data_IF_707920785243
#
_entry.id   IF_707920785243
#
_cell.length_a   1.000
_cell.length_b   1.000
_cell.length_c   1.000
_cell.angle_alpha   90.00
_cell.angle_beta   90.00
_cell.angle_gamma   90.00
#
_symmetry.space_group_name_H-M   'P 1'
#
loop_
_entity.id
_entity.type
_entity.pdbx_description
1 polymer ?
#
# COMPACT_ATOMS: atom_id res chain seq x y z
N UNK A 1 -5.93 -19.17 -35.87
CA UNK A 1 -5.83 -19.28 -34.65
C UNK A 1 -6.96 -20.47 -33.95
N UNK A 2 -7.16 -21.16 -33.28
CA UNK A 2 -7.74 -22.38 -32.25
C UNK A 2 -8.79 -21.72 -31.79
N UNK A 3 -9.75 -21.93 -31.57
CA UNK A 3 -10.89 -22.00 -30.80
C UNK A 3 -10.53 -21.61 -29.84
N UNK A 4 -10.01 -23.02 -29.04
CA UNK A 4 -9.53 -23.25 -27.68
C UNK A 4 -9.00 -22.29 -27.16
N UNK A 5 -7.67 -21.97 -27.92
CA UNK A 5 -6.41 -21.19 -28.12
C UNK A 5 -7.14 -19.73 -27.44
N UNK A 6 -8.29 -19.50 -28.25
CA UNK A 6 -8.56 -17.40 -28.05
C UNK A 6 -9.29 -17.64 -27.09
N UNK A 7 -10.32 -18.55 -26.49
CA UNK A 7 -11.05 -18.98 -25.72
C UNK A 7 -9.94 -18.88 -23.98
N UNK A 8 -9.07 -19.61 -24.43
CA UNK A 8 -8.22 -19.55 -23.18
C UNK A 8 -7.51 -18.47 -22.91
N UNK A 9 -7.07 -17.40 -24.19
CA UNK A 9 -6.56 -16.16 -23.42
C UNK A 9 -7.52 -15.50 -23.26
N UNK A 10 -8.81 -15.22 -23.81
CA UNK A 10 -9.84 -14.23 -22.79
C UNK A 10 -10.03 -14.53 -21.73
N UNK A 11 -10.13 -15.82 -21.25
CA UNK A 11 -10.44 -16.14 -20.01
C UNK A 11 -9.34 -15.68 -18.51
N UNK A 12 -8.08 -16.27 -19.30
CA UNK A 12 -6.92 -16.06 -18.44
C UNK A 12 -6.94 -14.44 -18.20
N UNK A 13 -7.30 -13.61 -19.26
CA UNK A 13 -7.17 -12.36 -18.77
C UNK A 13 -7.94 -11.67 -17.45
N UNK A 14 -9.49 -11.91 -17.69
CA UNK A 14 -10.13 -11.80 -17.20
C UNK A 14 -10.48 -12.21 -15.44
N UNK A 15 -9.46 -13.84 -15.66
CA UNK A 15 -8.76 -13.97 -14.25
C UNK A 15 -8.18 -13.46 -13.63
N UNK A 16 -6.98 -13.14 -14.51
CA UNK A 16 -5.86 -12.15 -14.04
C UNK A 16 -6.84 -11.10 -13.60
N UNK A 17 -7.32 -10.40 -13.82
CA UNK A 17 -7.93 -9.28 -13.55
C UNK A 17 -8.59 -9.02 -12.46
N UNK A 18 -9.45 -10.25 -12.33
CA UNK A 18 -10.28 -10.23 -11.05
C UNK A 18 -9.68 -10.79 -10.17
N UNK A 19 -8.84 -11.26 -10.11
CA UNK A 19 -7.40 -11.40 -8.85
C UNK A 19 -6.40 -10.13 -8.40
N UNK A 20 -6.51 -9.45 -9.70
CA UNK A 20 -5.85 -7.52 -9.29
C UNK A 20 -6.99 -7.04 -8.53
N UNK A 21 -8.10 -7.36 -8.59
CA UNK A 21 -9.14 -6.30 -8.31
C UNK A 21 -9.19 -6.86 -6.94
N UNK A 22 -9.12 -8.09 -6.58
CA UNK A 22 -9.46 -8.39 -5.46
C UNK A 22 -8.18 -8.24 -4.46
N UNK A 23 -6.60 -8.14 -4.86
CA UNK A 23 -5.44 -8.51 -4.58
C UNK A 23 -5.77 -6.51 -4.14
N UNK A 24 -6.35 -5.39 -4.80
CA UNK A 24 -6.36 -3.60 -4.49
C UNK A 24 -7.78 -3.28 -4.31
N UNK A 25 -8.37 -4.09 -3.61
CA UNK A 25 -9.42 -3.90 -2.71
C UNK A 25 -9.13 -2.84 -1.52
N UNK A 26 -10.09 -1.66 -1.60
CA UNK A 26 -9.77 -0.92 -0.25
C UNK A 26 -8.66 -1.26 0.58
N UNK A 27 -9.61 -2.06 1.52
CA UNK A 27 -8.76 -2.50 2.70
C UNK A 27 -7.18 -3.57 2.14
N UNK A 28 -7.32 -4.01 1.38
CA UNK A 28 -6.10 -4.68 0.99
C UNK A 28 -4.65 -4.12 0.60
N UNK A 29 -5.13 -3.02 -0.07
CA UNK A 29 -4.18 -1.85 -0.43
C UNK A 29 -3.57 -1.09 0.47
N UNK A 30 -4.93 -0.56 1.70
CA UNK A 30 -4.39 0.37 2.16
C UNK A 30 -3.40 -0.52 3.35
N UNK A 31 -3.84 -1.55 3.48
CA UNK A 31 -3.02 -2.26 4.29
C UNK A 31 -1.48 -2.42 4.33
N UNK A 32 -1.63 -2.77 2.77
CA UNK A 32 0.17 -2.75 1.88
C UNK A 32 0.32 -1.68 1.84
N UNK A 33 -0.19 -0.52 1.71
CA UNK A 33 0.74 0.65 1.74
C UNK A 33 1.35 1.10 3.29
N UNK A 34 0.38 0.53 4.49
CA UNK A 34 0.50 0.88 5.37
C UNK A 34 1.96 -0.09 6.16
N UNK A 35 1.80 -1.29 5.64
CA UNK A 35 3.02 -2.28 5.83
C UNK A 35 4.31 -1.44 5.20
N UNK A 36 3.96 -1.38 4.09
CA UNK A 36 5.55 -0.30 3.08
C UNK A 36 6.14 0.51 3.74
N UNK A 37 5.00 1.59 4.35
CA UNK A 37 5.75 2.62 5.28
C UNK A 37 5.80 2.27 6.15
N UNK A 38 5.38 1.61 7.31
CA UNK A 38 5.63 1.08 8.44
C UNK A 38 7.24 0.45 8.33
N UNK A 39 7.46 -0.53 7.29
CA UNK A 39 8.85 -0.83 7.03
C UNK A 39 10.11 -0.23 6.94
N UNK A 40 10.12 1.15 6.50
CA UNK A 40 10.69 2.05 6.32
C UNK A 40 10.79 2.52 7.00
N UNK A 41 9.63 3.00 7.97
CA UNK A 41 9.79 4.06 9.10
C UNK A 41 10.09 3.82 10.43
N UNK A 42 9.48 2.64 10.80
CA UNK A 42 10.07 1.71 11.85
C UNK A 42 11.27 0.86 12.02
N UNK A 43 11.78 0.45 10.78
CA UNK A 43 12.86 -0.34 10.66
C UNK A 43 13.89 0.32 10.23
N UNK A 44 15.33 -0.03 10.16
CA UNK A 44 16.71 0.60 9.63
C UNK A 44 16.97 -0.45 8.21
N UNK A 45 18.06 0.33 7.84
CA UNK A 45 18.33 -0.63 6.33
C UNK A 45 18.33 -1.98 6.60
N UNK A 46 18.86 -2.82 7.82
CA UNK A 46 18.93 -4.44 8.41
C UNK A 46 17.69 -4.53 8.71
N UNK A 47 16.83 -4.48 8.87
CA UNK A 47 15.35 -4.28 9.69
C UNK A 47 15.02 -4.79 10.78
N UNK A 48 16.37 -3.57 11.25
CA UNK A 48 16.24 -3.46 13.21
C UNK A 48 15.43 -2.47 13.04
N UNK A 49 14.85 -2.64 14.21
CA UNK A 49 13.52 -1.87 15.00
C UNK A 49 13.84 -0.18 15.63
N UNK A 50 14.16 0.76 15.15
CA UNK A 50 14.32 1.57 15.37
C UNK A 50 13.84 2.25 16.90
N UNK A 51 14.65 2.74 17.43
CA UNK A 51 14.62 3.09 19.26
C UNK A 51 14.68 4.84 18.85
N UNK A 52 13.58 5.65 19.68
CA UNK A 52 13.45 6.93 18.83
C UNK A 52 14.23 7.69 20.00
N UNK A 53 14.77 8.57 19.62
CA UNK A 53 15.19 9.83 20.48
C UNK A 53 14.89 10.69 20.58
N UNK A 54 15.13 11.94 21.38
CA UNK A 54 14.61 13.43 21.60
C UNK A 54 15.81 14.08 20.22
N UNK A 55 17.22 13.27 19.56
CA UNK A 55 17.81 13.87 19.00
C UNK A 55 17.63 13.56 17.73
N UNK A 56 16.80 12.69 17.26
CA UNK A 56 16.24 12.23 15.65
C UNK A 56 15.78 12.79 15.27
N UNK A 57 16.04 12.84 13.41
CA UNK A 57 15.15 13.50 12.48
C UNK A 57 14.06 12.62 12.45
N UNK A 58 13.29 12.19 13.17
CA UNK A 58 11.78 12.13 12.81
C UNK A 58 11.16 12.21 11.86
N UNK A 59 11.08 13.16 11.36
CA UNK A 59 10.23 14.09 11.05
C UNK A 59 10.62 14.10 9.01
N UNK A 60 11.99 14.35 8.56
CA UNK A 60 12.79 13.52 7.60
C UNK A 60 12.56 11.96 7.35
N UNK A 61 12.54 10.91 8.17
CA UNK A 61 12.79 9.66 8.33
C UNK A 61 11.03 9.34 7.85
N UNK A 62 10.36 10.24 8.53
CA UNK A 62 8.45 10.02 8.07
C UNK A 62 8.57 10.27 6.84
N UNK A 63 8.92 11.67 6.40
CA UNK A 63 9.00 12.13 4.82
C UNK A 63 8.96 11.59 3.73
N UNK A 64 10.49 10.94 4.09
CA UNK A 64 10.97 10.18 3.36
C UNK A 64 10.28 8.67 2.88
N UNK A 65 9.94 8.15 4.21
CA UNK A 65 8.85 6.64 4.16
C UNK A 65 7.62 6.76 3.33
N UNK A 66 7.01 8.47 3.13
CA UNK A 66 5.87 8.50 3.11
C UNK A 66 5.84 8.60 1.49
N UNK A 67 6.70 9.44 1.48
CA UNK A 67 6.90 9.95 0.03
C UNK A 67 7.15 8.96 -0.99
N UNK A 68 8.01 7.95 -0.45
CA UNK A 68 8.28 6.74 -0.97
C UNK A 68 7.29 5.57 -1.28
N UNK A 69 6.37 5.30 -0.22
CA UNK A 69 5.15 4.63 -0.21
C UNK A 69 3.90 5.48 -1.37
N UNK A 70 3.78 6.71 -0.86
CA UNK A 70 3.23 7.41 -1.96
C UNK A 70 3.16 7.27 -3.65
N UNK A 71 4.33 7.09 -3.82
CA UNK A 71 4.74 6.56 -5.30
C UNK A 71 4.32 5.37 -5.65
N UNK A 72 3.77 4.47 -5.06
CA UNK A 72 3.45 2.98 -5.22
C UNK A 72 1.66 3.27 -5.72
N UNK A 73 1.34 3.94 -5.19
CA UNK A 73 0.07 4.82 -5.80
C UNK A 73 -0.78 4.80 -7.17
N UNK A 74 0.22 5.75 -8.10
CA UNK A 74 0.50 5.60 -9.72
C UNK A 74 0.58 4.01 -10.15
N UNK A 75 1.69 3.72 -9.81
CA UNK A 75 2.55 2.31 -10.06
C UNK A 75 0.88 1.28 -10.23
N UNK A 76 0.49 1.12 -9.03
CA UNK A 76 -0.72 0.29 -8.94
C UNK A 76 -2.41 0.56 -9.87
N UNK A 77 -2.05 2.09 -10.66
CA UNK A 77 -3.59 2.44 -10.73
C UNK A 77 -3.59 1.94 -12.10
N UNK A 78 -2.38 1.46 -12.24
CA UNK A 78 -3.03 0.51 -14.28
C UNK A 78 -2.37 -0.27 -14.59
N UNK A 79 -2.50 -1.13 -15.24
CA UNK A 79 -2.24 -2.29 -16.02
C UNK A 79 -0.88 -1.74 -17.34
N UNK A 80 0.36 -2.08 -16.61
CA UNK A 80 1.50 -1.56 -17.83
C UNK A 80 2.56 -2.15 -17.40
N UNK A 81 3.25 -2.51 -18.64
CA UNK A 81 4.37 -3.07 -18.90
C UNK A 81 5.57 -2.27 -18.00
N UNK A 82 6.63 -3.46 -16.97
CA UNK A 82 8.07 -2.91 -16.77
C UNK A 82 8.62 -2.24 -17.13
N UNK A 83 8.95 -2.80 -18.23
CA UNK A 83 10.10 -2.31 -19.43
C UNK A 83 10.06 -1.06 -20.04
N UNK A 84 8.74 -0.58 -20.64
CA UNK A 84 8.37 0.53 -21.27
C UNK A 84 7.23 1.16 -20.77
N UNK A 85 6.69 0.72 -19.89
CA UNK A 85 5.91 1.71 -18.81
C UNK A 85 4.22 2.06 -19.70
N UNK A 86 4.30 1.38 -21.36
CA UNK A 86 2.94 1.24 -22.12
C UNK A 86 2.05 0.29 -21.33
N UNK A 87 0.77 0.28 -21.52
CA UNK A 87 -0.23 -0.67 -21.40
C UNK A 87 0.57 -2.04 -22.65
N UNK A 88 0.40 -3.14 -22.22
CA UNK A 88 0.19 -4.30 -22.90
C UNK A 88 -0.79 -4.23 -23.83
N UNK A 89 -0.27 -4.84 -24.84
CA UNK A 89 -0.82 -5.02 -26.41
C UNK A 89 -2.10 -6.19 -26.19
N UNK A 90 -3.04 -5.87 -25.72
CA UNK A 90 -4.15 -6.77 -25.26
C UNK A 90 -4.63 -6.88 -26.59
N UNK A 91 -5.04 -6.49 -27.16
CA UNK A 91 -6.26 -6.85 -28.56
C UNK A 91 -4.99 -7.33 -29.71
N UNK A 92 -3.81 -7.42 -29.65
CA UNK A 92 -2.65 -8.28 -30.20
C UNK A 92 -3.11 -9.81 -29.55
N UNK A 93 -2.61 -10.16 -27.75
CA UNK A 93 -2.12 -10.76 -27.35
C UNK A 93 -3.70 -11.72 -27.10
N UNK A 94 -4.94 -10.87 -27.27
CA UNK A 94 -5.98 -11.73 -27.25
C UNK A 94 -6.33 -12.58 -29.18
N UNK A 95 -5.53 -11.27 -29.84
CA UNK A 95 -6.31 -11.97 -31.27
C UNK A 95 -7.29 -12.10 -32.01
N UNK A 96 -7.47 -11.68 -32.92
CA UNK A 96 -9.04 -11.34 -33.88
C UNK A 96 -9.85 -12.98 -33.69
N UNK A 97 -10.94 -13.16 -33.48
CA UNK A 97 -12.16 -14.24 -33.41
C UNK A 97 -11.62 -15.20 -34.81
N UNK A 98 -11.30 -16.45 -34.38
CA UNK A 98 -11.28 -17.42 -35.35
C UNK A 98 -12.57 -17.09 -35.85
N UNK A 99 -12.41 -17.85 -36.97
CA UNK A 99 -13.72 -18.60 -38.57
C UNK A 99 -14.20 -19.34 -37.30
N UNK A 100 -15.38 -19.92 -37.61
CA UNK A 100 -16.02 -21.27 -36.96
C UNK A 100 -16.66 -20.81 -35.54
N UNK A 101 -16.30 -20.01 -35.07
CA UNK A 101 -17.22 -19.36 -33.46
C UNK A 101 -17.99 -19.80 -33.85
N UNK A 102 -19.42 -20.16 -32.76
CA UNK A 102 -20.44 -20.30 -32.38
C UNK A 102 -21.11 -19.19 -31.07
N UNK A 103 -22.79 -19.38 -31.66
CA UNK A 103 -23.05 -18.49 -30.17
C UNK A 103 -22.57 -19.51 -28.99
N UNK A 104 -22.73 -20.58 -29.09
CA UNK A 104 -22.58 -21.36 -27.33
C UNK A 104 -20.90 -21.14 -27.36
N UNK A 105 -19.99 -20.77 -28.10
CA UNK A 105 -18.40 -20.43 -27.42
C UNK A 105 -18.37 -19.56 -26.94
N UNK A 106 -19.33 -18.34 -26.97
CA UNK A 106 -19.46 -16.57 -26.30
C UNK A 106 -20.07 -16.63 -25.22
N UNK A 107 -21.38 -17.65 -24.70
CA UNK A 107 -21.98 -17.23 -23.77
C UNK A 107 -21.30 -17.22 -22.44
N UNK A 108 -19.97 -17.73 -21.57
CA UNK A 108 -19.31 -17.40 -20.82
C UNK A 108 -17.90 -16.84 -20.94
N UNK A 109 -17.85 -15.94 -21.88
CA UNK A 109 -17.55 -14.69 -22.15
C UNK A 109 -17.17 -14.29 -21.73
N UNK A 110 -16.58 -13.37 -20.74
CA UNK A 110 -16.64 -11.48 -20.15
C UNK A 110 -16.43 -11.07 -21.35
N UNK A 111 -17.38 -9.56 -21.59
CA UNK A 111 -16.56 -8.97 -22.35
C UNK A 111 -15.29 -8.04 -21.94
N UNK A 112 -14.53 -7.51 -22.93
CA UNK A 112 -13.16 -6.96 -22.91
C UNK A 112 -13.10 -5.66 -23.39
N UNK A 113 -12.88 -4.55 -22.71
CA UNK A 113 -12.84 -3.09 -23.11
C UNK A 113 -11.64 -3.07 -24.24
N UNK A 114 -12.03 -2.74 -25.73
CA UNK A 114 -11.19 -2.17 -26.69
C UNK A 114 -10.86 -3.56 -27.40
N UNK A 115 -11.34 -4.87 -27.04
CA UNK A 115 -11.33 -5.91 -27.54
C UNK A 115 -13.00 -6.18 -28.08
N UNK A 116 -14.00 -5.85 -27.57
CA UNK A 116 -15.25 -6.07 -27.83
C UNK A 116 -16.06 -4.79 -27.84
N UNK A 117 -16.32 -4.39 -29.46
CA UNK A 117 -16.84 -3.09 -29.16
C UNK A 117 -18.16 -3.15 -29.08
N UNK A 118 -18.57 -4.26 -28.46
CA UNK A 118 -20.23 -3.98 -28.12
C UNK A 118 -20.15 -3.67 -26.83
N UNK A 119 -19.80 -3.53 -26.19
CA UNK A 119 -19.74 -3.06 -24.65
C UNK A 119 -19.13 -1.89 -24.18
N UNK A 120 -18.81 -0.93 -25.37
CA UNK A 120 -18.86 0.26 -25.20
C UNK A 120 -17.47 1.17 -24.33
N UNK A 121 -16.72 0.04 -23.37
CA UNK A 121 -15.61 -0.01 -23.18
C UNK A 121 -14.45 0.03 -23.47
N UNK A 122 -13.58 1.26 -22.67
CA UNK A 122 -12.48 1.77 -23.79
C UNK A 122 -10.84 0.58 -23.46
N UNK A 123 -10.25 0.20 -24.26
CA UNK A 123 -8.81 -0.09 -24.11
C UNK A 123 -8.12 0.80 -22.54
N UNK A 124 -8.54 1.92 -22.67
CA UNK A 124 -8.19 2.87 -21.33
C UNK A 124 -8.87 2.75 -20.05
N UNK A 125 -9.84 2.16 -20.11
CA UNK A 125 -10.82 1.81 -19.04
C UNK A 125 -10.56 0.45 -18.88
N UNK A 126 -10.54 -0.81 -19.53
CA UNK A 126 -9.71 -1.73 -19.26
C UNK A 126 -8.44 -1.75 -18.94
N UNK A 127 -7.74 -1.25 -19.01
CA UNK A 127 -5.84 -0.98 -18.39
C UNK A 127 -6.06 -0.59 -16.90
N UNK A 128 -7.23 0.19 -16.40
CA UNK A 128 -7.47 0.92 -15.42
C UNK A 128 -7.80 0.29 -14.06
N UNK A 129 -6.94 0.06 -13.24
CA UNK A 129 -7.17 -0.93 -11.92
C UNK A 129 -7.82 -0.06 -10.87
N UNK A 130 -7.31 0.89 -10.43
CA UNK A 130 -7.60 2.32 -9.65
C UNK A 130 -8.63 3.70 -10.46
N UNK A 131 -9.43 3.99 -10.40
CA UNK A 131 -9.89 5.40 -10.77
C UNK A 131 -9.24 6.38 -10.03
N UNK A 132 -9.53 7.25 -10.26
CA UNK A 132 -8.69 9.01 -10.18
C UNK A 132 -9.71 9.00 -8.56
N UNK A 133 -10.97 8.51 -8.44
CA UNK A 133 -11.52 9.22 -7.15
C UNK A 133 -10.71 8.16 -5.67
N UNK A 134 -11.09 6.68 -6.62
CA UNK A 134 -10.42 5.45 -5.76
C UNK A 134 -8.59 6.01 -5.33
N UNK A 135 -7.90 6.77 -6.16
CA UNK A 135 -6.61 7.12 -5.55
C UNK A 135 -6.92 8.16 -5.09
N UNK A 136 -7.49 9.11 -4.86
CA UNK A 136 -7.67 10.24 -3.98
C UNK A 136 -7.72 9.84 -3.10
N UNK A 137 -8.82 9.13 -2.70
CA UNK A 137 -9.26 8.48 -1.45
C UNK A 137 -8.56 7.38 -0.64
N UNK A 138 -7.74 6.85 -1.26
CA UNK A 138 -6.29 5.55 -0.86
C UNK A 138 -5.38 6.77 -0.23
N UNK A 139 -4.53 8.26 -0.97
CA UNK A 139 -3.87 8.62 -0.53
C UNK A 139 -4.22 9.70 0.96
N UNK A 140 -5.52 10.02 0.78
CA UNK A 140 -5.76 10.91 2.06
C UNK A 140 -5.69 9.80 3.23
N UNK A 141 -6.52 8.35 3.05
CA UNK A 141 -6.59 7.67 4.18
C UNK A 141 -5.04 6.98 4.78
N UNK A 142 -4.46 6.81 3.87
CA UNK A 142 -2.73 6.39 4.11
C UNK A 142 -2.04 7.89 4.88
N UNK A 143 -2.39 8.78 3.97
CA UNK A 143 -1.76 9.78 4.76
C UNK A 143 -2.04 10.06 6.59
N UNK A 144 -3.70 9.91 6.70
CA UNK A 144 -4.14 10.11 8.55
C UNK A 144 -3.14 8.71 8.72
N UNK A 145 -3.17 7.74 7.87
CA UNK A 145 -2.55 6.38 9.33
C UNK A 145 -1.26 6.71 9.30
N UNK A 146 -0.45 7.27 8.44
CA UNK A 146 1.28 7.19 8.66
C UNK A 146 1.40 8.50 9.55
N UNK A 147 0.40 9.46 9.80
CA UNK A 147 0.03 10.52 10.60
C UNK A 147 0.28 10.05 11.79
N UNK A 148 -0.63 9.21 12.41
CA UNK A 148 -0.88 8.69 13.31
C UNK A 148 0.36 7.63 13.80
N UNK A 149 1.31 7.07 13.16
CA UNK A 149 2.04 6.27 13.33
C UNK A 149 3.15 7.14 13.85
N UNK A 150 3.56 8.33 13.24
CA UNK A 150 4.52 9.56 13.35
C UNK A 150 4.09 10.46 14.31
N UNK A 151 2.95 10.33 15.10
CA UNK A 151 2.58 11.17 16.32
C UNK A 151 3.43 10.15 17.53
N UNK A 152 3.07 8.78 17.21
CA UNK A 152 2.80 7.68 18.11
C UNK A 152 4.67 7.75 18.47
N UNK A 153 5.51 8.21 17.36
CA UNK A 153 7.04 7.83 17.32
C UNK A 153 7.67 9.21 18.27
N UNK A 154 7.11 10.30 17.60
CA UNK A 154 7.18 11.44 18.69
C UNK A 154 6.96 11.66 20.10
N UNK A 155 5.90 10.90 20.78
CA UNK A 155 5.53 10.86 21.82
C UNK A 155 6.62 9.74 22.33
N UNK A 156 6.96 8.66 22.40
CA UNK A 156 7.72 8.02 22.64
C UNK A 156 8.99 8.17 22.81
N UNK A 157 9.61 9.30 21.59
CA UNK A 157 11.07 10.23 21.63
C UNK A 157 11.03 10.85 23.31
N UNK A 158 10.03 11.43 23.67
CA UNK A 158 9.96 12.45 24.48
C UNK A 158 9.70 11.94 25.92
N UNK A 159 8.57 10.21 25.81
CA UNK A 159 7.90 9.57 26.89
C UNK A 159 8.51 9.08 27.67
N UNK A 160 10.40 9.02 28.03
CA UNK A 160 10.70 8.41 28.51
C UNK A 160 12.10 8.71 29.66
N UNK A 161 11.50 10.31 30.15
CA UNK A 161 12.21 10.75 31.12
C UNK A 161 11.31 11.34 32.41
N UNK A 162 11.16 9.95 33.03
CA UNK A 162 10.95 9.87 34.46
C UNK A 162 11.96 10.85 35.16
N UNK A 163 11.80 12.35 35.73
CA UNK A 163 12.38 12.90 36.18
C UNK A 163 11.74 12.74 37.90
N UNK A 164 12.54 11.86 38.45
CA UNK A 164 12.14 11.75 40.26
C UNK A 164 12.18 13.10 41.07
N UNK A 165 10.87 13.31 41.16
CA UNK A 165 9.81 15.03 41.66
C UNK A 165 11.23 15.61 42.99
N UNK A 166 11.58 16.82 42.89
CA UNK A 166 12.36 16.94 43.91
C UNK A 166 11.98 16.87 45.32
N UNK A 167 10.73 16.53 45.93
CA UNK A 167 10.17 16.28 46.99
C UNK A 167 10.22 14.78 47.39
N UNK A 168 10.71 13.85 46.60
CA UNK A 168 11.18 12.99 46.70
C UNK A 168 12.90 12.53 47.68
N UNK A 169 13.60 13.10 47.27
CA UNK A 169 15.03 13.61 48.00
C UNK A 169 14.35 14.40 48.86
N UNK A 170 13.66 14.88 49.09
CA UNK A 170 13.45 15.50 50.59
C UNK A 170 12.54 14.63 51.70
N UNK A 171 11.72 13.50 50.95
CA UNK A 171 10.96 12.43 52.35
C UNK A 171 12.01 11.77 52.31
N UNK A 172 13.37 11.13 51.24
CA UNK A 172 13.92 10.17 51.72
C UNK A 172 14.68 10.93 52.85
N UNK A 173 15.66 12.23 52.40
CA UNK A 173 16.08 12.67 53.74
C UNK A 173 15.58 12.89 54.77
N UNK A 174 14.25 13.42 55.00
CA UNK A 174 13.55 12.85 56.50
C UNK A 174 12.84 11.78 56.88
N UNK A 175 12.94 10.86 56.03
CA UNK A 175 12.43 9.60 56.22
C UNK A 175 14.11 9.11 56.93
N UNK A 176 14.72 9.15 55.85
CA UNK A 176 16.45 8.47 56.08
C UNK A 176 17.44 8.79 57.20
N UNK A 177 16.43 10.10 57.77
CA UNK A 177 17.61 10.94 58.87
C UNK A 177 17.37 10.15 60.03
N UNK A 178 16.29 9.42 60.56
CA UNK A 178 16.28 8.44 61.64
C UNK A 178 17.45 7.16 62.04
N UNK A 179 17.88 6.61 60.48
CA UNK A 179 19.12 5.95 60.49
C UNK A 179 20.32 6.49 60.36
N UNK A 180 20.48 7.81 59.98
CA UNK A 180 22.02 7.85 60.20
C UNK A 180 22.59 8.74 61.59
N UNK A 181 21.34 8.99 62.40
CA UNK A 181 21.62 9.03 63.80
C UNK A 181 21.53 7.70 64.71
N UNK A 182 21.06 7.17 64.38
CA UNK A 182 20.57 5.45 65.10
C UNK A 182 22.07 4.60 64.62
N UNK A 183 23.04 4.87 64.34
CA UNK A 183 24.09 3.93 63.76
C UNK A 183 25.03 4.93 64.30
#
# INVERSE_FOLDING_TARGET
MDIGLWRLRRKSWVALREKVEEEVMEGNILLKLRENFEDKFRYDEVGVPRIWSPTDDIEGIYTKARESTLTLVPLLSRFRLSKTYAPPDLPEWIGAQPRGVEAGDEEDLTPIGGVDEEDGKSLEEEMTVLSESKRQDLVIRFKKTADGVYVEAKRSAIGGVAQVPLYFYALLLALGWNEIWAG
#
